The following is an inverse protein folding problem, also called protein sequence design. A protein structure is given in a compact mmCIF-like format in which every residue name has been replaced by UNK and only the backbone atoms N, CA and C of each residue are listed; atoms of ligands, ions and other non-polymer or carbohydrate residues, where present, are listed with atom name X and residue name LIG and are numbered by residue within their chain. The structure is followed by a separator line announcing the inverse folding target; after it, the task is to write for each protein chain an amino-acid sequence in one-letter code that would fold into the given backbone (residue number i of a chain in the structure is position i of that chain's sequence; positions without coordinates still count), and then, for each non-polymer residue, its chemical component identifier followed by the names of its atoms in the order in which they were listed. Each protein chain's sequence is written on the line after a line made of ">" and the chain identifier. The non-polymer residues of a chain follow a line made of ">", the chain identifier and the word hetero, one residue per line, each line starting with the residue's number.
data_IF_140537541268
#
_entry.id   IF_140537541268
#
_cell.length_a   1.000
_cell.length_b   1.000
_cell.length_c   1.000
_cell.angle_alpha   90.00
_cell.angle_beta   90.00
_cell.angle_gamma   90.00
#
_symmetry.space_group_name_H-M   'P 1'
#
loop_
_entity.id
_entity.type
_entity.pdbx_description
1 polymer ?
#
# COMPACT_ATOMS: atom_id res chain seq x y z
N UNK A 1 66.20 31.91 13.29
CA UNK A 1 64.78 31.77 13.29
C UNK A 1 63.96 30.65 12.40
N UNK A 2 63.51 29.89 13.32
CA UNK A 2 63.15 29.03 11.78
C UNK A 2 61.79 28.66 11.48
N UNK A 3 61.28 29.78 10.43
CA UNK A 3 59.61 29.84 10.11
C UNK A 3 58.92 28.52 9.23
N UNK A 4 57.89 28.17 10.27
CA UNK A 4 57.43 26.62 9.18
C UNK A 4 56.40 27.31 9.34
N UNK A 5 55.73 27.26 7.89
CA UNK A 5 54.94 27.64 7.01
C UNK A 5 53.81 26.28 6.62
N UNK A 6 52.67 26.32 6.45
CA UNK A 6 51.20 25.69 6.28
C UNK A 6 51.85 24.86 5.15
N UNK A 7 50.92 23.48 4.68
CA UNK A 7 51.81 22.94 3.67
C UNK A 7 50.24 23.06 2.61
N UNK A 8 49.29 23.28 3.22
CA UNK A 8 47.66 23.67 3.07
C UNK A 8 47.68 25.22 1.88
N UNK A 9 47.90 26.01 2.73
CA UNK A 9 47.90 27.54 2.21
C UNK A 9 49.22 28.51 2.08
N UNK A 10 50.39 27.64 2.79
CA UNK A 10 51.34 28.16 2.68
C UNK A 10 52.08 29.96 3.57
N UNK A 11 50.48 30.25 4.23
CA UNK A 11 51.13 30.74 5.49
C UNK A 11 52.04 30.48 6.77
N UNK A 12 52.75 31.24 6.95
CA UNK A 12 53.38 31.44 8.18
C UNK A 12 52.54 30.82 9.31
N UNK A 13 53.60 29.72 9.63
CA UNK A 13 53.08 29.36 10.84
C UNK A 13 53.49 30.04 12.56
N UNK A 14 52.89 30.16 13.98
CA UNK A 14 53.79 30.62 14.83
C UNK A 14 54.09 29.10 15.64
N UNK A 15 54.98 29.32 16.12
CA UNK A 15 55.28 27.93 17.06
C UNK A 15 54.48 27.47 18.00
N UNK A 16 53.90 26.51 17.98
CA UNK A 16 53.01 26.01 19.34
C UNK A 16 51.75 26.41 18.76
N UNK A 17 51.17 26.80 17.39
CA UNK A 17 49.65 26.79 17.51
C UNK A 17 49.22 25.19 16.97
N UNK A 18 48.42 24.30 17.12
CA UNK A 18 47.76 23.45 16.93
C UNK A 18 46.92 23.09 15.20
N UNK A 19 46.71 24.30 14.96
CA UNK A 19 45.66 24.56 13.87
C UNK A 19 46.33 25.90 13.07
N UNK A 20 46.45 26.00 11.45
CA UNK A 20 46.62 27.48 11.02
C UNK A 20 45.57 28.15 10.97
N UNK A 21 46.27 29.48 11.70
CA UNK A 21 44.99 30.23 11.64
C UNK A 21 44.21 31.32 10.22
N UNK A 22 44.86 30.68 9.16
CA UNK A 22 44.60 31.07 7.92
C UNK A 22 43.38 29.89 7.05
N UNK A 23 43.80 28.73 7.35
CA UNK A 23 43.05 27.79 7.10
C UNK A 23 42.29 26.46 7.84
N UNK A 24 42.64 26.61 8.93
CA UNK A 24 42.31 25.87 10.25
C UNK A 24 42.96 24.57 9.77
N UNK A 25 43.86 24.16 8.92
CA UNK A 25 44.59 22.53 8.68
C UNK A 25 45.57 22.75 10.20
N UNK A 26 45.72 21.27 10.73
CA UNK A 26 46.33 21.08 11.53
C UNK A 26 47.44 21.33 11.58
N UNK A 27 48.41 22.01 12.13
CA UNK A 27 50.02 21.91 11.62
C UNK A 27 50.54 20.74 12.29
N UNK A 28 51.18 19.48 11.36
CA UNK A 28 51.74 18.92 11.48
C UNK A 28 53.08 18.88 12.19
N UNK A 29 53.42 19.31 13.39
CA UNK A 29 54.56 19.31 14.18
C UNK A 29 54.24 18.90 15.67
N UNK A 30 53.34 18.10 15.89
CA UNK A 30 53.02 17.33 17.48
C UNK A 30 53.16 15.91 17.18
N UNK A 31 53.74 15.11 17.23
CA UNK A 31 53.56 13.11 17.51
C UNK A 31 53.44 13.51 19.10
N UNK A 32 52.23 12.76 19.32
CA UNK A 32 51.57 12.18 20.56
C UNK A 32 51.51 10.77 20.37
N UNK A 33 52.44 10.02 21.87
CA UNK A 33 52.42 8.65 21.85
C UNK A 33 52.82 8.65 23.36
N UNK A 34 52.54 7.64 24.68
CA UNK A 34 51.62 7.29 24.90
C UNK A 34 51.62 6.62 26.66
N UNK A 35 50.75 6.55 27.21
CA UNK A 35 50.66 6.37 28.36
C UNK A 35 49.21 6.60 29.59
N UNK A 36 48.73 5.22 29.70
CA UNK A 36 47.27 5.28 30.15
C UNK A 36 46.90 5.21 31.98
N UNK A 37 45.59 5.73 32.21
CA UNK A 37 44.92 5.12 33.09
C UNK A 37 43.24 5.18 33.26
N UNK A 38 42.50 4.70 33.75
CA UNK A 38 41.58 4.06 33.29
C UNK A 38 39.21 4.75 33.16
N UNK A 39 38.51 4.80 33.05
CA UNK A 39 37.74 4.85 32.18
C UNK A 39 36.64 5.46 32.61
N UNK A 40 35.86 6.55 32.37
CA UNK A 40 34.58 6.53 32.29
C UNK A 40 33.86 5.39 31.42
N UNK A 41 33.58 4.30 31.89
CA UNK A 41 32.51 3.51 30.78
C UNK A 41 31.09 4.57 31.33
N UNK A 42 30.68 4.96 30.48
CA UNK A 42 28.89 4.99 29.73
C UNK A 42 29.35 5.52 28.45
N UNK A 43 30.04 4.73 27.33
CA UNK A 43 29.48 4.58 26.14
C UNK A 43 28.31 3.11 26.38
N UNK A 44 27.10 3.36 26.29
CA UNK A 44 26.54 2.67 25.52
C UNK A 44 24.53 3.27 25.72
N UNK A 45 24.07 4.06 24.42
CA UNK A 45 23.01 4.28 24.21
C UNK A 45 23.12 4.27 22.86
N UNK A 46 24.02 3.78 22.01
CA UNK A 46 23.63 3.15 21.01
C UNK A 46 22.27 2.29 20.99
N UNK A 47 21.01 3.30 20.60
CA UNK A 47 19.77 1.73 19.72
C UNK A 47 20.28 1.81 18.44
N UNK A 48 20.39 0.73 18.35
CA UNK A 48 21.01 -0.05 17.22
C UNK A 48 19.40 0.15 16.51
N UNK A 49 20.14 1.25 15.14
CA UNK A 49 19.52 1.77 13.64
C UNK A 49 18.90 0.42 12.77
N UNK A 50 18.99 -0.51 13.53
CA UNK A 50 18.45 -1.91 12.61
C UNK A 50 17.62 -2.51 12.81
N UNK A 51 16.01 -1.45 13.64
CA UNK A 51 15.43 -1.78 14.14
C UNK A 51 14.26 -1.73 12.87
N UNK A 52 15.13 -0.23 12.58
CA UNK A 52 13.50 0.44 11.76
C UNK A 52 13.32 -0.05 10.64
N UNK A 53 13.90 -0.78 9.73
CA UNK A 53 14.04 -0.87 8.40
C UNK A 53 13.38 -2.49 8.67
N UNK A 54 13.32 -3.26 9.81
CA UNK A 54 12.85 -4.28 9.52
C UNK A 54 11.14 -4.05 10.43
N UNK A 55 11.24 -3.09 10.94
CA UNK A 55 9.84 -2.39 11.11
C UNK A 55 8.95 -2.32 10.24
N UNK A 56 9.23 -1.54 9.14
CA UNK A 56 8.61 -1.36 7.96
C UNK A 56 8.25 -2.57 7.08
N UNK A 57 9.14 -3.32 7.15
CA UNK A 57 8.87 -4.49 6.41
C UNK A 57 8.00 -5.47 6.96
N UNK A 58 7.93 -5.36 8.67
CA UNK A 58 6.79 -5.71 9.06
C UNK A 58 5.86 -5.46 9.12
N UNK A 59 5.25 -4.18 9.14
CA UNK A 59 4.33 -3.46 8.40
C UNK A 59 3.64 -3.35 7.33
N UNK A 60 5.04 -3.24 6.41
CA UNK A 60 4.11 -3.52 5.02
C UNK A 60 3.80 -5.36 4.82
N UNK A 61 4.30 -5.58 5.61
CA UNK A 61 3.74 -7.15 5.12
C UNK A 61 2.45 -7.47 5.96
N UNK A 62 2.21 -7.22 7.49
CA UNK A 62 1.13 -7.29 7.76
C UNK A 62 -0.20 -6.55 6.99
N UNK A 63 -0.02 -4.84 6.52
CA UNK A 63 -1.24 -4.70 5.75
C UNK A 63 -1.30 -5.45 4.45
N UNK A 64 -0.03 -5.70 4.06
CA UNK A 64 -0.43 -7.07 2.60
C UNK A 64 -1.53 -7.76 3.24
N UNK A 65 -1.14 -8.48 4.21
CA UNK A 65 -1.75 -9.83 4.76
C UNK A 65 -3.27 -9.20 5.08
N UNK A 66 -3.67 -8.10 5.72
CA UNK A 66 -4.90 -7.78 6.34
C UNK A 66 -5.69 -7.13 4.89
N UNK A 67 -5.03 -6.48 3.68
CA UNK A 67 -5.77 -6.02 2.51
C UNK A 67 -5.95 -7.50 1.68
N UNK A 68 -5.48 -8.37 1.75
CA UNK A 68 -5.87 -9.97 1.18
C UNK A 68 -6.96 -10.43 2.09
N UNK A 69 -7.01 -10.89 3.42
CA UNK A 69 -7.88 -11.08 3.83
C UNK A 69 -9.19 -10.29 3.70
N UNK A 70 -9.12 -9.14 4.00
CA UNK A 70 -10.43 -8.21 3.96
C UNK A 70 -10.89 -8.33 1.88
N UNK A 71 -10.24 -8.56 1.18
CA UNK A 71 -10.29 -8.66 -0.06
C UNK A 71 -11.01 -10.16 -0.36
N UNK A 72 -10.79 -11.16 0.58
CA UNK A 72 -11.13 -12.55 0.34
C UNK A 72 -12.63 -12.51 0.85
N UNK A 73 -12.78 -11.88 1.83
CA UNK A 73 -14.04 -11.83 2.81
C UNK A 73 -14.83 -10.92 1.55
N UNK A 74 -14.41 -10.37 0.89
CA UNK A 74 -15.61 -9.59 -0.48
C UNK A 74 -15.95 -10.12 -1.19
N UNK A 75 -15.11 -10.77 -2.08
CA UNK A 75 -15.05 -11.57 -2.96
C UNK A 75 -16.40 -13.27 -2.70
N UNK A 76 -17.13 -13.48 -1.48
CA UNK A 76 -17.85 -14.18 -1.08
C UNK A 76 -18.80 -13.50 -0.73
N UNK A 77 -19.25 -12.45 -1.00
CA UNK A 77 -20.43 -11.70 -1.41
C UNK A 77 -20.87 -11.21 -2.86
N UNK A 78 -20.12 -12.65 -3.52
CA UNK A 78 -20.00 -12.24 -5.69
C UNK A 78 -21.10 -13.57 -5.62
N UNK A 79 -22.73 -13.41 -5.65
CA UNK A 79 -23.74 -14.60 -5.60
C UNK A 79 -23.32 -15.30 -6.76
N UNK A 80 -23.37 -16.63 -6.91
CA UNK A 80 -23.04 -17.32 -7.84
C UNK A 80 -24.22 -17.21 -9.06
N UNK A 81 -23.60 -17.43 -9.93
CA UNK A 81 -24.47 -17.44 -11.48
C UNK A 81 -25.40 -18.54 -11.33
N UNK A 82 -26.45 -18.87 -11.56
CA UNK A 82 -27.06 -20.36 -11.74
C UNK A 82 -27.41 -19.93 -13.13
N UNK A 83 -27.33 -21.00 -13.92
CA UNK A 83 -28.30 -21.43 -15.25
C UNK A 83 -29.20 -22.13 -15.12
N UNK A 84 -30.58 -22.07 -15.70
CA UNK A 84 -31.49 -22.24 -15.59
C UNK A 84 -32.22 -22.94 -16.92
N UNK A 85 -32.92 -23.73 -17.07
CA UNK A 85 -33.05 -24.41 -18.83
C UNK A 85 -34.73 -24.40 -18.36
N UNK A 86 -35.23 -23.63 -19.39
CA UNK A 86 -36.64 -22.90 -19.45
C UNK A 86 -37.64 -24.29 -20.43
N UNK A 87 -38.04 -25.12 -19.17
CA UNK A 87 -38.80 -26.71 -19.30
C UNK A 87 -40.36 -26.69 -20.10
N UNK A 88 -40.89 -25.10 -19.60
CA UNK A 88 -42.06 -24.57 -20.53
C UNK A 88 -42.62 -23.52 -20.99
N UNK A 89 -43.10 -23.08 -21.65
CA UNK A 89 -44.05 -21.87 -21.59
C UNK A 89 -45.31 -22.15 -22.22
N UNK A 90 -46.21 -20.91 -21.32
CA UNK A 90 -47.21 -20.68 -22.02
C UNK A 90 -48.10 -19.18 -22.35
N UNK A 91 -48.41 -19.16 -23.32
CA UNK A 91 -48.67 -18.17 -23.96
C UNK A 91 -50.40 -17.70 -23.33
N UNK A 92 -50.43 -16.75 -22.26
CA UNK A 92 -51.92 -16.17 -21.96
C UNK A 92 -51.98 -14.64 -22.99
N UNK A 93 -53.51 -15.00 -23.45
CA UNK A 93 -53.70 -13.59 -24.26
C UNK A 93 -54.70 -13.46 -23.34
N UNK A 94 -54.05 -11.97 -22.61
CA UNK A 94 -54.86 -10.91 -22.42
C UNK A 94 -56.01 -10.21 -23.05
N UNK A 95 -57.31 -10.32 -23.43
CA UNK A 95 -58.22 -9.60 -24.02
C UNK A 95 -59.07 -8.97 -22.91
N UNK A 96 -58.02 -7.67 -23.09
CA UNK A 96 -58.29 -6.28 -22.27
C UNK A 96 -59.42 -5.56 -23.23
N UNK A 97 -60.53 -5.37 -23.18
CA UNK A 97 -61.45 -4.77 -24.04
C UNK A 97 -61.28 -3.15 -23.80
N UNK A 98 -59.75 -2.68 -23.57
CA UNK A 98 -59.59 -1.29 -23.31
C UNK A 98 -58.48 -0.63 -24.63
N UNK A 99 -58.33 0.07 -25.10
CA UNK A 99 -57.05 0.60 -26.21
C UNK A 99 -56.29 0.52 -25.89
N UNK A 100 -55.30 0.41 -24.40
CA UNK A 100 -54.45 0.29 -24.55
C UNK A 100 -53.34 -1.40 -24.40
N UNK A 101 -54.80 -2.04 -24.58
CA UNK A 101 -53.96 -3.30 -24.75
C UNK A 101 -54.00 -4.09 -26.94
N UNK A 102 -54.49 -2.84 -27.92
CA UNK A 102 -54.44 -2.91 -29.05
C UNK A 102 -53.00 -2.92 -29.35
N UNK A 103 -51.73 -3.11 -29.07
CA UNK A 103 -50.52 -2.81 -29.18
C UNK A 103 -50.19 -4.87 -29.52
N UNK A 104 -50.41 -5.30 -30.56
CA UNK A 104 -50.02 -6.54 -30.75
C UNK A 104 -48.73 -6.89 -30.26
N UNK A 105 -47.48 -5.79 -30.44
CA UNK A 105 -45.89 -5.51 -30.08
C UNK A 105 -45.70 -5.83 -28.79
N UNK A 106 -46.84 -5.50 -27.80
CA UNK A 106 -46.50 -5.95 -26.34
C UNK A 106 -46.59 -6.85 -25.64
N UNK A 107 -45.63 -7.57 -24.53
CA UNK A 107 -45.94 -8.76 -24.61
C UNK A 107 -45.01 -8.59 -23.01
N UNK A 108 -45.76 -9.30 -21.88
CA UNK A 108 -45.17 -9.20 -20.58
C UNK A 108 -44.58 -10.76 -20.77
N UNK A 109 -43.82 -11.15 -20.12
CA UNK A 109 -43.19 -12.59 -19.67
C UNK A 109 -43.08 -12.30 -18.53
N UNK A 110 -43.77 -13.32 -17.64
CA UNK A 110 -43.81 -13.60 -16.35
C UNK A 110 -42.84 -15.27 -16.03
N UNK A 111 -42.09 -14.90 -15.36
CA UNK A 111 -41.05 -16.26 -15.40
C UNK A 111 -41.32 -16.49 -13.78
N UNK A 112 -40.92 -18.08 -13.69
CA UNK A 112 -40.71 -18.33 -12.43
C UNK A 112 -39.68 -19.53 -12.63
N UNK A 113 -38.82 -19.65 -11.38
CA UNK A 113 -37.53 -21.18 -10.64
C UNK A 113 -37.19 -21.24 -10.16
N UNK A 114 -36.93 -22.24 -9.48
CA UNK A 114 -36.55 -22.91 -8.24
C UNK A 114 -34.79 -23.06 -8.34
N UNK A 115 -34.04 -22.48 -7.28
CA UNK A 115 -32.81 -22.39 -6.40
C UNK A 115 -32.85 -23.19 -5.48
N UNK A 116 -32.10 -24.28 -4.81
CA UNK A 116 -31.77 -24.67 -3.62
C UNK A 116 -32.83 -24.94 -3.06
N UNK A 117 -34.34 -24.71 -3.18
CA UNK A 117 -35.36 -25.30 -2.82
C UNK A 117 -35.70 -24.00 -2.92
N UNK A 118 -36.04 -22.67 -3.04
CA UNK A 118 -36.81 -21.68 -2.76
C UNK A 118 -36.72 -21.06 -3.96
N UNK A 119 -38.27 -20.61 -4.16
CA UNK A 119 -38.79 -20.81 -5.42
C UNK A 119 -38.36 -18.75 -5.71
N UNK A 120 -38.51 -18.21 -6.94
CA UNK A 120 -38.19 -16.88 -7.27
C UNK A 120 -39.24 -17.04 -8.99
N UNK A 121 -39.83 -15.81 -8.54
CA UNK A 121 -40.74 -15.18 -9.36
C UNK A 121 -40.21 -13.61 -10.12
N UNK A 122 -41.04 -13.06 -11.66
CA UNK A 122 -41.24 -11.95 -11.40
C UNK A 122 -41.43 -12.31 -13.25
N UNK A 123 -42.00 -10.42 -13.40
CA UNK A 123 -42.23 -10.29 -14.78
C UNK A 123 -41.64 -9.12 -15.79
N UNK A 124 -41.55 -9.14 -16.48
CA UNK A 124 -40.52 -7.85 -17.58
C UNK A 124 -41.76 -7.69 -18.58
N UNK A 125 -41.66 -6.45 -19.30
CA UNK A 125 -42.85 -5.91 -20.12
C UNK A 125 -41.93 -5.89 -21.08
N UNK A 126 -42.19 -6.22 -22.26
CA UNK A 126 -41.34 -5.79 -23.75
C UNK A 126 -42.28 -5.12 -24.62
N UNK A 127 -41.46 -4.66 -25.51
CA UNK A 127 -42.48 -3.97 -26.96
C UNK A 127 -41.30 -4.57 -28.18
N UNK A 128 -42.21 -5.26 -28.98
CA UNK A 128 -41.01 -5.42 -30.16
C UNK A 128 -41.36 -4.82 -31.12
N UNK A 129 -40.66 -4.10 -31.66
CA UNK A 129 -41.29 -3.43 -32.84
C UNK A 129 -40.57 -3.78 -34.25
#
# INVERSE_FOLDING_TARGET
>A
MISIFCVHCGKQLQPGTAFCSGCGAKAEGRQETPRSELPPTRLSQQKPIKGRVMDFVVISVAIILILMGIGSMALTVVGSTTTAQVTGYEQVLFINNDDSTRNPSRYKLEYQFAVGGERYTGSVTRVFE
#
